data_IF_896868050591
#
_entry.id   IF_896868050591
#
_cell.length_a   1.000
_cell.length_b   1.000
_cell.length_c   1.000
_cell.angle_alpha   90.00
_cell.angle_beta   90.00
_cell.angle_gamma   90.00
#
_symmetry.space_group_name_H-M   'P 1'
#
loop_
_entity.id
_entity.type
_entity.pdbx_description
1 polymer ?
#
# COMPACT_ATOMS: atom_id res chain seq x y z
N UNK A 1 36.87 -57.05 12.10
CA UNK A 1 36.82 -55.22 12.32
C UNK A 1 35.78 -55.00 13.42
N UNK A 2 36.52 -54.18 14.96
CA UNK A 2 35.70 -53.70 15.80
C UNK A 2 35.09 -52.36 15.25
N UNK A 3 34.01 -52.39 15.12
CA UNK A 3 33.10 -51.27 15.24
C UNK A 3 32.80 -50.41 16.64
N UNK A 4 33.80 -49.40 16.29
CA UNK A 4 33.97 -48.45 17.17
C UNK A 4 32.55 -47.65 17.29
N UNK A 5 31.50 -47.93 17.91
CA UNK A 5 30.72 -46.95 17.97
C UNK A 5 31.41 -46.37 19.51
N UNK A 6 30.74 -44.68 18.82
CA UNK A 6 31.11 -43.97 19.95
C UNK A 6 30.17 -43.13 20.15
N UNK A 7 29.50 -43.33 21.42
CA UNK A 7 27.92 -42.99 21.71
C UNK A 7 28.10 -41.24 22.02
N UNK A 8 29.53 -41.20 22.15
CA UNK A 8 29.72 -39.60 23.04
C UNK A 8 29.82 -38.46 21.37
N UNK A 9 30.38 -39.29 20.24
CA UNK A 9 29.71 -38.71 19.13
C UNK A 9 28.70 -37.52 18.82
N UNK A 10 28.34 -36.81 19.02
CA UNK A 10 27.25 -35.64 19.05
C UNK A 10 26.61 -35.32 17.60
N UNK A 11 27.90 -35.36 16.64
CA UNK A 11 27.74 -34.67 15.03
C UNK A 11 29.49 -35.47 14.54
N UNK A 12 28.35 -35.78 13.49
CA UNK A 12 29.60 -36.61 12.38
C UNK A 12 29.52 -35.39 11.32
N UNK A 13 30.55 -34.61 10.95
CA UNK A 13 30.52 -33.78 9.58
C UNK A 13 30.76 -34.51 8.68
N UNK A 14 29.72 -35.19 8.21
CA UNK A 14 29.86 -35.71 7.04
C UNK A 14 29.39 -34.79 5.97
N UNK A 15 30.56 -34.54 4.83
CA UNK A 15 30.12 -33.48 3.89
C UNK A 15 29.71 -34.26 2.42
N UNK A 16 28.37 -34.76 2.66
CA UNK A 16 27.53 -34.78 1.32
C UNK A 16 27.35 -33.68 0.40
N UNK A 17 28.05 -33.75 -0.62
CA UNK A 17 28.36 -32.93 -1.99
C UNK A 17 27.06 -33.21 -2.59
N UNK A 18 25.65 -32.99 -2.07
CA UNK A 18 24.43 -33.47 -2.44
C UNK A 18 24.42 -31.54 -3.47
N UNK A 19 23.98 -32.68 -5.24
CA UNK A 19 23.35 -31.07 -5.71
C UNK A 19 21.84 -32.01 -6.24
N UNK A 20 21.26 -30.59 -6.50
CA UNK A 20 19.70 -30.91 -6.84
C UNK A 20 20.15 -31.86 -8.66
N UNK A 21 19.12 -32.52 -8.91
CA UNK A 21 19.36 -32.74 -9.91
C UNK A 21 19.02 -31.99 -11.31
N UNK A 22 19.38 -32.00 -12.63
CA UNK A 22 19.79 -31.26 -13.27
C UNK A 22 18.68 -30.33 -13.86
N UNK A 23 17.39 -30.78 -13.85
CA UNK A 23 16.33 -30.19 -14.10
C UNK A 23 15.32 -29.77 -12.95
N UNK A 24 16.34 -29.57 -11.80
CA UNK A 24 15.39 -29.41 -10.73
C UNK A 24 15.12 -28.05 -10.72
N UNK A 25 13.90 -27.10 -9.99
CA UNK A 25 13.93 -25.65 -10.08
C UNK A 25 14.64 -25.62 -9.03
N UNK A 26 15.23 -25.67 -8.07
CA UNK A 26 16.57 -25.33 -7.28
C UNK A 26 17.72 -24.53 -8.22
N UNK A 27 18.07 -25.42 -9.40
CA UNK A 27 19.16 -25.16 -10.24
C UNK A 27 19.04 -24.01 -11.07
N UNK A 28 17.43 -23.66 -11.65
CA UNK A 28 17.72 -22.60 -12.11
C UNK A 28 17.41 -20.96 -10.87
N UNK A 29 17.05 -21.36 -10.32
CA UNK A 29 16.98 -20.08 -9.42
C UNK A 29 18.08 -19.95 -9.00
N UNK A 30 18.84 -20.58 -8.75
CA UNK A 30 20.18 -20.72 -8.18
C UNK A 30 20.97 -19.65 -9.43
N UNK A 31 20.73 -20.11 -10.37
CA UNK A 31 21.16 -19.43 -11.87
C UNK A 31 20.54 -18.02 -11.91
N UNK A 32 18.94 -18.01 -12.00
CA UNK A 32 18.68 -16.93 -11.85
C UNK A 32 19.48 -15.58 -10.91
N UNK A 33 19.10 -15.68 -9.43
CA UNK A 33 19.49 -15.33 -8.66
C UNK A 33 21.60 -14.50 -8.46
N UNK A 34 22.21 -15.49 -8.96
CA UNK A 34 23.82 -15.46 -9.11
C UNK A 34 23.64 -15.06 -10.23
N UNK A 35 22.77 -14.76 -11.03
CA UNK A 35 23.00 -14.15 -12.41
C UNK A 35 22.66 -11.90 -12.23
N UNK A 36 22.11 -11.79 -10.54
CA UNK A 36 22.02 -10.64 -10.58
C UNK A 36 22.85 -9.60 -9.77
N UNK A 37 23.95 -10.36 -9.83
CA UNK A 37 24.92 -9.68 -9.12
C UNK A 37 24.93 -8.96 -8.03
N UNK A 38 24.16 -9.49 -7.02
CA UNK A 38 23.39 -8.35 -5.87
C UNK A 38 24.98 -7.88 -5.30
N UNK A 39 24.79 -6.65 -5.18
CA UNK A 39 25.69 -5.60 -4.27
C UNK A 39 25.05 -5.71 -2.73
N UNK A 40 26.03 -5.80 -2.08
CA UNK A 40 25.84 -6.02 -0.83
C UNK A 40 26.56 -4.59 0.43
N UNK A 41 26.20 -3.55 -0.35
CA UNK A 41 25.96 -1.89 0.18
C UNK A 41 26.09 -1.84 2.37
N UNK A 42 26.88 -2.98 2.70
CA UNK A 42 27.28 -2.64 3.86
C UNK A 42 28.16 -1.59 4.45
N UNK A 43 27.18 -0.73 4.99
CA UNK A 43 27.92 0.54 5.38
C UNK A 43 28.60 0.80 7.13
N UNK A 44 27.44 0.33 8.23
CA UNK A 44 27.09 0.69 9.32
C UNK A 44 26.32 -0.49 10.14
N UNK A 45 27.02 -0.82 11.16
CA UNK A 45 26.56 -1.95 12.36
C UNK A 45 26.65 -3.00 11.97
N UNK A 46 25.81 -4.07 12.36
CA UNK A 46 26.45 -5.68 12.71
C UNK A 46 26.30 -6.24 11.31
N UNK A 47 26.92 -7.18 10.50
CA UNK A 47 26.76 -7.74 9.34
C UNK A 47 25.63 -8.67 9.34
N UNK A 48 25.00 -8.87 8.31
CA UNK A 48 23.64 -9.56 8.37
C UNK A 48 23.87 -11.25 8.63
N UNK A 49 23.69 -12.08 9.13
CA UNK A 49 24.03 -13.22 9.27
C UNK A 49 23.19 -14.11 8.03
N UNK A 50 22.45 -13.49 7.31
CA UNK A 50 21.64 -14.06 5.91
C UNK A 50 22.19 -13.36 4.91
N UNK A 51 23.04 -13.96 3.65
CA UNK A 51 22.99 -13.58 2.53
C UNK A 51 21.98 -12.98 1.74
N UNK A 52 21.55 -11.71 1.40
CA UNK A 52 20.26 -11.44 0.54
C UNK A 52 19.63 -12.86 -0.56
N UNK A 53 20.88 -13.05 -1.43
CA UNK A 53 20.38 -13.92 -2.07
C UNK A 53 20.15 -15.37 -2.16
N UNK A 54 20.76 -15.77 -0.78
CA UNK A 54 20.10 -17.29 -0.13
C UNK A 54 18.95 -16.76 0.13
N UNK A 55 18.45 -15.86 0.99
CA UNK A 55 16.72 -15.39 1.36
C UNK A 55 16.09 -15.53 0.40
N UNK A 56 16.48 -14.72 -0.82
CA UNK A 56 15.58 -14.80 -2.06
C UNK A 56 15.51 -15.65 -2.49
N UNK A 57 16.15 -17.44 -3.00
CA UNK A 57 16.59 -18.61 -3.60
C UNK A 57 15.44 -19.01 -2.78
N UNK A 58 15.59 -19.24 -1.30
CA UNK A 58 14.69 -20.06 -0.57
C UNK A 58 13.37 -19.64 -0.42
N UNK A 59 13.52 -17.99 -0.43
CA UNK A 59 11.91 -17.66 -0.52
C UNK A 59 11.36 -18.49 -2.39
N UNK A 60 11.99 -18.06 -3.62
CA UNK A 60 11.35 -18.30 -4.75
C UNK A 60 11.30 -20.28 -4.86
N UNK A 61 12.34 -20.55 -4.27
CA UNK A 61 11.76 -22.18 -3.66
C UNK A 61 10.48 -22.89 -2.75
N UNK A 62 10.35 -22.06 -2.37
CA UNK A 62 9.18 -21.98 -1.03
C UNK A 62 8.02 -21.85 -2.25
N UNK A 63 8.22 -20.79 -2.80
CA UNK A 63 6.75 -20.25 -2.99
C UNK A 63 6.59 -21.13 -4.19
N UNK A 64 7.39 -21.78 -5.33
CA UNK A 64 7.17 -22.92 -6.36
C UNK A 64 6.63 -24.02 -5.90
N UNK A 65 7.01 -24.47 -4.56
CA UNK A 65 6.24 -25.56 -4.11
C UNK A 65 4.74 -25.12 -3.39
N UNK A 66 4.40 -23.86 -3.70
CA UNK A 66 2.87 -23.41 -2.84
C UNK A 66 3.13 -22.80 -1.08
N UNK A 67 4.41 -22.97 -0.87
CA UNK A 67 4.89 -22.17 0.43
C UNK A 67 4.66 -21.35 0.94
N UNK A 68 4.08 -20.78 1.31
CA UNK A 68 3.53 -19.41 1.49
C UNK A 68 4.15 -18.66 2.96
N UNK A 69 3.75 -19.54 4.09
CA UNK A 69 3.87 -19.41 5.78
C UNK A 69 5.59 -19.36 6.26
N UNK A 70 5.78 -18.43 6.70
CA UNK A 70 7.23 -18.03 7.46
C UNK A 70 7.63 -19.21 8.33
N UNK A 71 6.84 -19.72 8.78
CA UNK A 71 6.98 -20.53 9.76
C UNK A 71 7.38 -22.10 9.13
N UNK A 72 6.60 -22.28 7.85
CA UNK A 72 6.43 -23.29 6.89
C UNK A 72 7.94 -23.00 5.77
N UNK A 73 8.19 -22.07 5.70
CA UNK A 73 9.33 -21.84 5.17
C UNK A 73 10.64 -22.06 5.62
N UNK A 74 10.41 -21.62 6.85
CA UNK A 74 11.65 -22.25 8.15
C UNK A 74 11.81 -23.97 8.19
N UNK A 75 10.68 -24.49 8.17
CA UNK A 75 10.54 -25.81 8.36
C UNK A 75 11.01 -26.36 6.66
N UNK A 76 10.53 -26.06 6.14
CA UNK A 76 10.86 -26.44 4.44
C UNK A 76 12.39 -26.35 4.10
N UNK A 77 12.89 -25.29 4.50
CA UNK A 77 14.23 -24.95 4.38
C UNK A 77 15.41 -26.04 5.51
N UNK A 78 14.77 -26.37 6.41
CA UNK A 78 15.29 -27.89 7.58
C UNK A 78 15.58 -29.15 6.97
N UNK A 79 14.42 -29.22 6.20
CA UNK A 79 13.96 -30.34 5.79
C UNK A 79 14.34 -31.15 4.29
N UNK A 80 14.19 -30.06 3.83
CA UNK A 80 13.79 -30.30 2.20
C UNK A 80 16.08 -29.74 1.62
N UNK A 81 16.44 -31.32 1.07
CA UNK A 81 17.74 -31.05 0.64
C UNK A 81 18.08 -29.95 -0.47
N UNK A 82 17.46 -29.95 -1.86
CA UNK A 82 17.66 -28.57 -2.42
C UNK A 82 17.04 -27.51 -1.56
N UNK A 83 16.39 -27.14 -0.61
CA UNK A 83 16.49 -25.81 -0.06
C UNK A 83 17.67 -25.31 1.06
N UNK A 84 17.95 -26.63 1.55
CA UNK A 84 19.37 -26.73 2.22
C UNK A 84 20.56 -26.13 1.41
N UNK A 85 20.62 -26.54 -0.18
CA UNK A 85 21.75 -26.80 -0.60
C UNK A 85 21.36 -24.96 -1.06
N UNK A 86 20.39 -24.47 -1.98
CA UNK A 86 20.32 -23.18 -1.71
C UNK A 86 20.95 -22.10 -1.09
N UNK A 87 20.92 -22.31 0.22
CA UNK A 87 21.35 -21.50 1.90
C UNK A 87 22.34 -21.85 2.22
N UNK A 88 23.07 -23.16 1.87
CA UNK A 88 24.48 -23.74 2.27
C UNK A 88 24.12 -24.19 3.82
N UNK A 89 23.19 -24.63 4.01
CA UNK A 89 22.70 -25.18 5.07
C UNK A 89 22.61 -24.03 6.26
N UNK A 90 22.42 -22.75 5.91
CA UNK A 90 21.94 -21.95 6.91
C UNK A 90 20.58 -21.21 7.10
N UNK A 91 19.84 -22.44 7.95
CA UNK A 91 18.54 -21.75 8.12
C UNK A 91 18.29 -20.92 8.61
N UNK A 92 17.34 -19.64 8.40
CA UNK A 92 16.82 -18.77 8.70
C UNK A 92 15.42 -19.01 9.69
N UNK A 93 15.70 -17.97 10.38
CA UNK A 93 14.47 -18.73 11.62
C UNK A 93 13.05 -17.51 10.35
N UNK A 94 11.68 -18.44 11.31
CA UNK A 94 10.73 -17.67 10.43
C UNK A 94 10.53 -16.27 10.72
N UNK A 95 11.26 -15.11 11.45
CA UNK A 95 11.46 -14.11 12.11
C UNK A 95 12.35 -13.47 11.26
N UNK A 96 12.95 -13.62 10.67
CA UNK A 96 14.25 -13.38 9.72
C UNK A 96 13.34 -13.16 8.66
N UNK A 97 12.79 -14.56 8.15
CA UNK A 97 12.09 -14.59 6.23
C UNK A 97 10.95 -13.59 6.79
N UNK A 98 10.06 -13.11 7.79
CA UNK A 98 9.10 -11.96 8.11
C UNK A 98 9.44 -11.16 7.48
N UNK A 99 10.93 -10.56 8.05
CA UNK A 99 11.35 -8.99 7.74
C UNK A 99 11.89 -9.27 6.80
N UNK A 100 12.48 -10.40 6.03
CA UNK A 100 13.09 -10.17 4.39
C UNK A 100 11.76 -9.84 3.31
N UNK A 101 10.41 -10.48 4.08
CA UNK A 101 9.44 -10.56 3.35
C UNK A 101 9.04 -8.95 2.89
N UNK A 102 9.13 -8.27 4.27
CA UNK A 102 8.61 -6.93 4.40
C UNK A 102 9.43 -5.43 3.63
N UNK A 103 10.81 -6.24 3.51
CA UNK A 103 11.76 -5.26 3.59
C UNK A 103 12.05 -4.83 2.01
N UNK A 104 12.18 -3.40 1.78
CA UNK A 104 12.39 -2.94 0.68
C UNK A 104 13.22 -3.79 -0.11
N UNK A 105 14.37 -3.71 0.36
CA UNK A 105 15.33 -4.55 -1.03
C UNK A 105 14.38 -6.11 -1.61
N UNK A 106 13.36 -6.70 -0.75
CA UNK A 106 13.14 -7.57 -1.18
C UNK A 106 11.89 -7.53 -2.76
N UNK A 107 11.61 -5.98 -2.82
CA UNK A 107 10.90 -5.38 -3.87
C UNK A 107 11.57 -4.84 -4.91
N UNK A 108 13.11 -4.43 -4.56
CA UNK A 108 13.74 -3.97 -5.79
C UNK A 108 14.34 -5.56 -6.51
N UNK A 109 14.56 -6.55 -5.40
CA UNK A 109 15.30 -8.05 -5.56
C UNK A 109 14.44 -8.78 -6.85
N UNK A 110 12.62 -8.43 -6.57
CA UNK A 110 12.00 -8.87 -7.07
C UNK A 110 11.58 -8.26 -8.59
N UNK A 111 11.73 -7.19 -8.81
CA UNK A 111 11.62 -6.52 -9.70
C UNK A 111 12.92 -6.49 -10.63
N UNK A 112 13.88 -6.83 -10.33
CA UNK A 112 15.02 -6.99 -11.21
C UNK A 112 15.22 -8.28 -11.40
N UNK A 113 15.05 -9.64 -10.78
CA UNK A 113 15.01 -10.59 -11.00
C UNK A 113 13.90 -11.01 -12.11
N UNK A 114 12.80 -9.92 -12.22
CA UNK A 114 11.61 -10.40 -13.45
C UNK A 114 12.06 -9.87 -14.15
N UNK A 115 12.97 -8.57 -14.35
CA UNK A 115 13.06 -8.10 -15.41
C UNK A 115 14.50 -8.42 -15.90
N UNK A 116 14.85 -9.60 -15.75
CA UNK A 116 16.56 -9.95 -16.06
C UNK A 116 15.57 -11.31 -16.79
N UNK A 117 14.83 -12.17 -15.84
CA UNK A 117 14.49 -13.40 -16.65
C UNK A 117 13.37 -13.04 -17.91
N UNK A 118 12.68 -11.93 -17.82
CA UNK A 118 12.32 -10.97 -18.94
C UNK A 118 12.95 -11.32 -20.17
N UNK A 119 14.10 -10.42 -20.12
CA UNK A 119 15.05 -10.26 -20.95
C UNK A 119 15.83 -11.50 -21.45
N UNK A 120 15.87 -12.49 -20.41
CA UNK A 120 16.11 -14.14 -20.78
C UNK A 120 15.51 -14.67 -21.85
N UNK A 121 14.17 -14.74 -21.41
CA UNK A 121 13.03 -15.47 -22.14
C UNK A 121 12.53 -14.43 -23.84
N UNK A 122 13.13 -13.18 -24.11
CA UNK A 122 12.92 -12.57 -25.07
C UNK A 122 14.18 -13.09 -26.30
N UNK A 123 15.20 -12.98 -25.19
CA UNK A 123 16.95 -13.60 -26.06
C UNK A 123 16.81 -14.72 -26.38
N UNK A 124 15.94 -15.64 -25.88
CA UNK A 124 15.56 -17.09 -26.42
C UNK A 124 14.86 -17.28 -27.00
N UNK A 125 13.78 -15.97 -27.40
CA UNK A 125 12.12 -16.23 -28.86
C UNK A 125 11.33 -17.04 -27.05
N UNK A 126 11.56 -17.50 -26.32
CA UNK A 126 10.28 -17.61 -25.61
C UNK A 126 9.01 -16.52 -25.53
N UNK A 127 9.30 -15.74 -25.46
CA UNK A 127 8.44 -14.13 -26.02
C UNK A 127 8.56 -13.32 -26.51
N UNK A 128 7.27 -13.05 -27.48
CA UNK A 128 7.21 -11.95 -28.50
C UNK A 128 7.48 -10.89 -27.77
N UNK A 129 7.61 -9.60 -28.89
CA UNK A 129 7.99 -8.42 -28.50
C UNK A 129 6.93 -7.75 -28.59
N UNK A 130 5.69 -8.57 -27.55
CA UNK A 130 4.32 -7.52 -27.32
C UNK A 130 4.06 -7.46 -26.17
N UNK A 131 3.65 -6.97 -25.08
CA UNK A 131 3.02 -6.44 -23.67
C UNK A 131 1.08 -6.66 -23.93
N UNK A 132 0.67 -7.81 -23.53
CA UNK A 132 -0.61 -7.89 -23.39
C UNK A 132 -0.38 -7.29 -21.87
N UNK A 133 -1.56 -6.59 -21.56
CA UNK A 133 -1.67 -5.61 -20.11
C UNK A 133 -2.87 -5.69 -19.70
N UNK A 134 -3.09 -6.21 -18.67
CA UNK A 134 -4.66 -6.30 -18.15
C UNK A 134 -4.46 -6.59 -16.60
N UNK A 135 -5.73 -5.65 -16.19
CA UNK A 135 -5.81 -5.41 -14.43
C UNK A 135 -6.68 -6.65 -13.81
N UNK A 136 -6.33 -6.94 -12.66
CA UNK A 136 -6.71 -8.08 -11.32
C UNK A 136 -6.98 -7.12 -10.05
N UNK A 137 -8.41 -7.74 -9.41
CA UNK A 137 -7.79 -6.77 -8.42
C UNK A 137 -7.61 -8.39 -7.22
N UNK A 138 -7.00 -7.62 -6.62
CA UNK A 138 -6.62 -8.83 -5.17
C UNK A 138 -7.50 -7.93 -3.74
N UNK A 139 -7.70 -9.03 -3.06
CA UNK A 139 -8.55 -8.30 -1.83
C UNK A 139 -7.62 -8.20 -0.38
N UNK A 140 -7.46 -7.32 -0.15
CA UNK A 140 -6.30 -6.87 0.98
C UNK A 140 -7.04 -8.09 2.40
N UNK A 141 -6.41 -8.32 3.10
CA UNK A 141 -6.48 -8.92 4.32
C UNK A 141 -6.77 -7.87 5.60
N UNK A 142 -7.97 -7.59 5.09
CA UNK A 142 -8.20 -6.42 5.89
C UNK A 142 -10.10 -6.41 6.31
N UNK A 143 -10.20 -5.45 7.45
CA UNK A 143 -12.01 -5.83 8.04
C UNK A 143 -12.73 -4.82 6.56
N UNK A 144 -13.28 -5.50 6.00
CA UNK A 144 -14.29 -4.91 4.98
C UNK A 144 -15.28 -4.37 5.35
N UNK A 145 -15.82 -3.65 6.88
CA UNK A 145 -16.74 -2.55 7.13
C UNK A 145 -16.12 -1.97 7.83
N UNK A 146 -14.37 -1.54 7.34
CA UNK A 146 -13.34 -0.04 8.16
C UNK A 146 -13.44 0.48 7.06
N UNK A 147 -13.96 1.07 6.57
CA UNK A 147 -13.56 2.00 5.66
C UNK A 147 -13.75 3.27 6.25
N UNK A 148 -13.17 4.02 5.52
CA UNK A 148 -13.00 5.76 6.18
C UNK A 148 -13.20 6.26 4.48
N UNK A 149 -14.02 7.04 4.38
CA UNK A 149 -14.32 7.79 2.69
C UNK A 149 -13.99 9.53 2.98
N UNK A 150 -12.77 10.24 2.06
CA UNK A 150 -12.12 11.40 2.00
C UNK A 150 -13.53 12.38 2.06
N UNK A 151 -14.86 11.83 1.52
CA UNK A 151 -16.02 12.84 1.69
C UNK A 151 -16.46 13.30 2.42
N UNK A 152 -16.50 11.83 3.89
CA UNK A 152 -17.11 12.39 5.31
C UNK A 152 -15.90 13.14 5.45
N UNK A 153 -14.84 12.60 6.06
CA UNK A 153 -13.89 13.36 6.58
C UNK A 153 -13.75 14.83 6.11
N UNK A 154 -13.98 15.36 5.13
CA UNK A 154 -13.83 16.80 4.73
C UNK A 154 -15.26 17.20 5.41
N UNK A 155 -16.49 16.40 5.19
CA UNK A 155 -17.44 16.99 5.73
C UNK A 155 -17.80 17.30 7.38
N UNK A 156 -17.04 16.33 7.66
CA UNK A 156 -17.03 15.99 9.58
C UNK A 156 -16.03 17.17 10.39
N UNK A 157 -14.40 17.08 9.40
CA UNK A 157 -13.93 18.11 9.59
C UNK A 157 -13.83 19.74 9.35
N UNK A 158 -15.13 20.01 8.40
CA UNK A 158 -16.00 21.47 8.08
C UNK A 158 -16.74 21.38 9.52
N UNK A 159 -17.47 20.41 9.58
CA UNK A 159 -18.66 20.58 10.42
C UNK A 159 -17.82 20.91 11.99
N UNK A 160 -16.91 20.19 12.24
CA UNK A 160 -15.53 20.00 13.66
C UNK A 160 -15.17 21.42 13.69
N UNK A 161 -15.07 22.30 12.75
CA UNK A 161 -14.65 23.65 12.49
C UNK A 161 -15.28 24.59 12.95
N UNK A 162 -16.67 24.44 12.10
CA UNK A 162 -17.57 25.45 13.06
C UNK A 162 -18.03 25.36 14.28
N UNK A 163 -17.92 24.27 14.51
CA UNK A 163 -18.43 24.16 16.31
C UNK A 163 -16.86 24.49 17.14
N UNK A 164 -16.11 24.38 16.48
CA UNK A 164 -14.55 24.99 17.57
C UNK A 164 -14.82 26.89 17.43
N UNK A 165 -15.58 27.38 16.44
CA UNK A 165 -15.29 28.69 16.23
C UNK A 165 -16.43 29.16 16.92
N UNK A 166 -17.63 28.58 17.21
CA UNK A 166 -19.03 28.67 17.87
C UNK A 166 -18.32 28.75 19.51
N UNK A 167 -17.32 27.74 19.86
CA UNK A 167 -17.06 27.15 21.06
C UNK A 167 -16.13 28.12 21.74
N UNK A 168 -14.97 29.04 20.64
CA UNK A 168 -14.24 29.66 20.65
C UNK A 168 -14.78 31.24 21.05
N UNK A 169 -15.89 31.31 20.35
CA UNK A 169 -16.68 32.84 20.71
C UNK A 169 -17.11 32.73 22.01
N UNK A 170 -18.01 31.73 22.34
CA UNK A 170 -18.58 31.84 23.96
C UNK A 170 -17.27 31.87 25.04
N UNK A 171 -16.08 31.33 24.68
CA UNK A 171 -14.47 32.13 25.58
C UNK A 171 -14.27 33.07 25.41
N UNK A 172 -14.22 33.57 24.15
CA UNK A 172 -13.93 35.38 23.64
C UNK A 172 -15.00 35.99 24.67
N UNK A 173 -16.43 35.67 24.34
CA UNK A 173 -17.35 36.62 25.43
C UNK A 173 -17.25 36.72 26.58
N UNK A 174 -16.71 35.43 27.13
CA UNK A 174 -16.17 35.44 28.46
C UNK A 174 -14.74 36.10 29.21
N UNK A 175 -13.99 36.41 27.94
CA UNK A 175 -12.70 37.38 27.71
C UNK A 175 -11.61 36.05 28.07
N UNK A 176 -12.31 34.92 27.84
CA UNK A 176 -10.58 34.10 28.60
C UNK A 176 -10.05 33.88 27.41
N UNK A 177 -10.57 33.76 26.03
CA UNK A 177 -9.34 33.47 24.67
C UNK A 177 -9.23 35.21 24.21
N UNK A 178 -8.79 35.24 23.22
CA UNK A 178 -8.48 36.56 22.45
C UNK A 178 -9.20 36.60 21.12
N UNK A 179 -8.59 36.67 20.06
CA UNK A 179 -9.10 36.95 18.87
C UNK A 179 -8.92 35.52 18.17
N UNK A 180 -10.05 35.40 17.79
CA UNK A 180 -10.63 33.83 16.65
C UNK A 180 -10.45 34.51 15.42
N UNK A 181 -9.40 33.19 14.60
CA UNK A 181 -8.99 32.87 13.56
C UNK A 181 -10.61 32.45 12.68
N UNK A 182 -10.25 32.49 11.76
CA UNK A 182 -11.43 32.42 10.70
C UNK A 182 -11.36 30.70 11.11
N UNK A 183 -12.23 29.77 10.61
CA UNK A 183 -12.11 28.41 11.05
C UNK A 183 -11.14 27.58 9.93
N UNK A 184 -11.24 28.45 8.76
CA UNK A 184 -10.17 27.55 8.04
C UNK A 184 -8.39 28.06 8.39
N UNK A 185 -8.31 28.76 8.93
CA UNK A 185 -7.30 29.17 9.71
C UNK A 185 -7.10 28.59 11.18
N UNK A 186 -8.17 27.67 11.35
CA UNK A 186 -7.42 26.82 12.85
C UNK A 186 -6.86 25.89 12.73
N UNK A 187 -5.60 25.93 13.45
CA UNK A 187 -4.62 24.62 13.18
C UNK A 187 -4.57 23.97 14.96
N UNK A 188 -3.81 22.54 14.92
CA UNK A 188 -3.99 21.94 16.40
C UNK A 188 -3.04 22.92 17.37
N UNK A 189 -2.09 23.51 16.79
CA UNK A 189 -1.04 24.21 17.39
C UNK A 189 -1.50 25.16 18.30
N UNK A 190 -2.14 26.41 17.87
CA UNK A 190 -3.23 27.52 17.78
C UNK A 190 -4.45 27.21 18.60
N UNK A 191 -5.28 25.99 18.74
CA UNK A 191 -5.83 25.37 20.06
C UNK A 191 -5.24 24.85 21.00
N UNK A 192 -3.99 24.38 20.76
CA UNK A 192 -3.46 24.29 22.05
C UNK A 192 -2.89 25.54 22.86
N UNK A 193 -2.51 26.25 22.14
CA UNK A 193 -2.05 27.74 22.65
C UNK A 193 -3.45 28.47 23.24
N UNK A 194 -4.56 28.27 22.58
CA UNK A 194 -6.27 28.66 22.88
C UNK A 194 -6.27 27.66 24.40
N UNK A 195 -6.55 26.30 24.47
CA UNK A 195 -6.57 25.29 25.65
C UNK A 195 -5.80 26.14 26.62
N UNK A 196 -4.47 26.58 27.01
CA UNK A 196 -3.28 26.82 27.99
C UNK A 196 -4.15 27.84 28.70
N UNK A 197 -4.41 28.50 27.63
CA UNK A 197 -4.80 30.26 28.11
C UNK A 197 -6.38 29.42 28.83
N UNK A 198 -7.11 28.52 28.53
CA UNK A 198 -8.74 28.22 29.00
C UNK A 198 -8.03 27.23 30.69
N UNK A 199 -7.18 26.89 30.49
CA UNK A 199 -5.97 25.98 31.64
C UNK A 199 -5.81 26.74 32.85
N UNK A 200 -5.25 28.04 32.09
CA UNK A 200 -4.55 29.14 33.08
C UNK A 200 -5.64 30.16 33.80
N UNK A 201 -6.81 30.25 33.30
CA UNK A 201 -8.18 31.06 33.56
C UNK A 201 -8.69 29.42 34.60
N UNK A 202 -9.02 28.56 34.34
CA UNK A 202 -9.24 27.82 35.37
C UNK A 202 -8.16 27.72 36.88
N UNK A 203 -7.43 27.65 36.49
CA UNK A 203 -6.43 27.64 38.08
C UNK A 203 -6.55 28.92 39.04
N UNK A 204 -6.65 30.30 38.46
CA UNK A 204 -7.43 31.38 38.64
C UNK A 204 -8.72 31.06 39.73
N UNK A 205 -9.57 30.22 38.96
CA UNK A 205 -10.96 29.81 39.20
C UNK A 205 -10.79 29.16 40.24
N UNK A 206 -9.84 28.24 40.33
CA UNK A 206 -9.58 26.93 41.42
C UNK A 206 -9.22 27.90 42.58
N UNK A 207 -8.59 28.90 42.52
CA UNK A 207 -8.07 29.76 43.77
C UNK A 207 -9.04 30.24 44.46
N UNK A 208 -9.97 31.20 43.21
CA UNK A 208 -10.99 31.95 43.81
C UNK A 208 -12.69 31.21 44.78
N UNK A 209 -12.44 29.70 44.17
CA UNK A 209 -13.50 28.99 44.58
C UNK A 209 -13.13 28.38 45.95
N UNK A 210 -11.50 28.02 46.33
CA UNK A 210 -11.15 27.94 47.65
C UNK A 210 -11.04 28.85 48.28
N UNK A 211 -10.53 29.87 48.01
CA UNK A 211 -10.87 30.99 48.83
C UNK A 211 -12.07 31.76 49.30
N UNK A 212 -13.18 31.46 48.54
CA UNK A 212 -14.53 31.47 48.89
C UNK A 212 -15.28 30.88 50.03
N UNK A 213 -15.78 30.91 51.25
CA UNK A 213 -16.23 29.56 51.65
C UNK A 213 -17.04 29.54 51.51
N UNK A 214 -18.07 29.60 50.90
CA UNK A 214 -19.35 29.77 50.51
C UNK A 214 -19.74 28.49 49.78
N UNK A 215 -20.77 27.96 50.54
CA UNK A 215 -21.06 26.55 50.18
C UNK A 215 -22.09 26.58 48.42
N UNK A 216 -22.92 27.41 48.89
CA UNK A 216 -24.49 27.71 47.87
C UNK A 216 -24.96 29.14 48.26
N UNK A 217 -25.63 29.49 47.04
CA UNK A 217 -25.15 29.66 45.67
C UNK A 217 -23.96 30.42 45.75
N UNK A 218 -23.07 29.98 44.33
CA UNK A 218 -21.29 29.81 44.87
C UNK A 218 -21.15 30.17 42.68
N UNK A 219 -21.41 31.58 42.36
CA UNK A 219 -21.12 31.78 41.02
C UNK A 219 -19.50 31.34 40.84
N UNK A 220 -18.51 31.27 41.46
CA UNK A 220 -17.08 30.54 40.97
C UNK A 220 -17.46 29.58 40.83
N UNK A 221 -18.09 28.56 41.29
CA UNK A 221 -18.33 27.35 41.73
C UNK A 221 -19.23 26.83 40.11
N UNK A 222 -19.66 27.35 39.96
CA UNK A 222 -20.98 27.34 38.71
C UNK A 222 -19.74 28.02 37.09
N UNK A 223 -19.45 28.93 37.09
CA UNK A 223 -18.33 29.57 36.31
C UNK A 223 -17.22 28.25 36.17
N UNK A 224 -16.59 28.07 37.02
CA UNK A 224 -15.49 26.73 37.09
C UNK A 224 -15.93 25.76 36.18
N UNK A 225 -17.33 24.95 36.58
CA UNK A 225 -18.15 24.39 36.01
C UNK A 225 -18.48 24.03 34.37
N UNK A 226 -19.00 25.51 34.04
CA UNK A 226 -18.97 25.69 32.77
C UNK A 226 -17.72 25.61 31.97
N UNK A 227 -16.40 26.65 31.84
CA UNK A 227 -15.52 26.43 31.70
C UNK A 227 -14.72 25.48 31.43
N UNK A 228 -14.54 24.46 32.80
CA UNK A 228 -13.84 22.94 32.60
C UNK A 228 -14.81 22.11 31.48
N UNK A 229 -16.43 22.65 31.35
CA UNK A 229 -16.82 21.42 30.55
C UNK A 229 -16.33 22.17 28.75
N UNK A 230 -16.29 23.07 29.18
CA UNK A 230 -15.84 24.07 27.71
C UNK A 230 -14.47 23.42 27.18
N UNK A 231 -13.64 23.49 27.84
CA UNK A 231 -12.21 22.73 27.87
C UNK A 231 -12.37 21.58 27.41
N UNK A 232 -12.83 20.59 27.96
CA UNK A 232 -12.89 18.88 27.46
C UNK A 232 -13.97 19.41 26.28
N UNK A 233 -14.57 20.07 25.70
CA UNK A 233 -14.97 20.10 24.43
C UNK A 233 -14.17 20.61 23.16
N UNK A 234 -13.14 21.40 23.40
CA UNK A 234 -12.25 22.10 23.09
C UNK A 234 -11.24 20.50 22.87
N UNK A 235 -10.52 20.21 23.99
CA UNK A 235 -9.71 19.18 23.56
C UNK A 235 -10.38 18.06 22.83
N UNK A 236 -11.40 17.46 22.75
CA UNK A 236 -12.18 16.59 21.90
C UNK A 236 -12.44 17.35 20.58
N UNK A 237 -12.54 18.10 20.41
CA UNK A 237 -12.64 18.76 19.16
C UNK A 237 -11.05 18.73 18.60
N UNK A 238 -10.39 19.17 19.16
CA UNK A 238 -8.94 19.23 18.88
C UNK A 238 -8.13 18.06 18.27
N UNK A 239 -8.36 16.85 19.08
CA UNK A 239 -7.94 15.79 18.73
C UNK A 239 -8.73 14.67 17.46
N UNK A 240 -10.18 15.46 17.53
CA UNK A 240 -10.71 15.07 15.91
C UNK A 240 -10.02 15.78 14.82
N UNK A 241 -9.49 17.08 15.04
CA UNK A 241 -8.82 17.80 13.95
C UNK A 241 -7.61 17.55 13.75
N UNK A 242 -7.35 16.66 14.66
CA UNK A 242 -6.13 15.71 14.47
C UNK A 242 -6.13 14.14 13.43
N UNK A 243 -7.38 13.82 14.41
CA UNK A 243 -7.47 12.76 13.39
C UNK A 243 -8.17 13.05 12.15
N UNK A 244 -8.91 13.87 11.31
CA UNK A 244 -9.13 14.26 10.51
C UNK A 244 -7.91 14.49 9.64
N UNK A 245 -6.97 15.26 10.03
CA UNK A 245 -5.64 15.62 9.63
C UNK A 245 -4.70 14.49 9.05
N UNK A 246 -4.43 13.60 10.14
CA UNK A 246 -3.94 12.54 9.55
C UNK A 246 -4.87 11.35 8.51
N UNK A 247 -5.92 11.27 8.75
CA UNK A 247 -6.88 10.85 7.86
C UNK A 247 -7.00 11.13 6.22
N UNK A 248 -6.57 12.50 6.54
CA UNK A 248 -6.46 13.48 5.28
C UNK A 248 -4.61 13.28 4.35
N UNK A 249 -3.72 12.95 5.23
CA UNK A 249 -2.84 12.50 4.38
C UNK A 249 -3.04 11.16 3.81
N UNK A 250 -3.52 10.23 4.30
CA UNK A 250 -3.75 8.55 3.79
C UNK A 250 -4.16 8.62 2.70
N UNK A 251 -4.88 9.73 2.31
CA UNK A 251 -5.97 9.76 1.39
C UNK A 251 -4.97 9.65 -0.15
N UNK A 252 -3.87 10.40 -0.03
CA UNK A 252 -3.17 10.76 -1.55
C UNK A 252 -4.52 11.25 -2.75
N UNK A 253 -4.25 10.61 -3.77
CA UNK A 253 -5.59 10.54 -4.77
C UNK A 253 -6.50 9.59 -4.78
N UNK A 254 -6.58 9.21 -3.71
CA UNK A 254 -7.70 8.11 -3.19
C UNK A 254 -9.23 8.68 -2.73
N UNK A 255 -10.47 8.17 -3.08
CA UNK A 255 -11.62 8.83 -2.02
C UNK A 255 -11.72 7.52 -1.05
N UNK A 256 -10.91 6.64 -0.65
CA UNK A 256 -11.45 5.64 0.67
C UNK A 256 -10.18 5.13 1.06
N UNK A 257 -10.02 4.39 2.11
CA UNK A 257 -8.84 3.69 2.77
C UNK A 257 -9.43 2.59 3.82
N UNK A 258 -8.89 1.57 3.81
CA UNK A 258 -9.52 1.22 5.10
C UNK A 258 -8.52 0.95 6.63
N UNK A 259 -9.55 0.90 7.55
CA UNK A 259 -8.53 1.64 8.63
C UNK A 259 -7.93 -0.15 9.41
N UNK A 260 -7.87 -1.13 8.59
CA UNK A 260 -7.01 -1.88 9.19
C UNK A 260 -5.95 -2.27 8.03
N UNK A 261 -5.98 -1.67 7.23
CA UNK A 261 -4.98 -1.39 6.50
C UNK A 261 -4.91 -0.32 4.90
N UNK A 262 -4.25 0.99 5.44
CA UNK A 262 -4.16 2.42 5.00
C UNK A 262 -4.15 2.03 3.09
N UNK A 263 -2.87 1.10 2.65
CA UNK A 263 -2.76 1.24 1.80
C UNK A 263 -3.65 0.38 0.78
N UNK A 264 -4.42 -0.18 1.54
CA UNK A 264 -5.77 -1.13 1.08
C UNK A 264 -6.88 0.46 0.18
N UNK A 265 -7.76 0.08 -1.15
CA UNK A 265 -8.89 1.24 -1.35
C UNK A 265 -9.66 0.25 -1.49
N UNK A 266 -11.12 0.61 -0.93
CA UNK A 266 -12.32 -0.25 -1.46
C UNK A 266 -12.64 0.05 -2.96
N UNK A 267 -12.79 -1.08 -3.42
CA UNK A 267 -13.33 -1.13 -4.78
C UNK A 267 -13.94 -2.24 -5.15
N UNK A 268 -14.54 -2.62 -6.21
CA UNK A 268 -15.68 -3.72 -6.72
C UNK A 268 -14.56 -4.91 -7.33
N UNK A 269 -14.37 -6.24 -6.61
CA UNK A 269 -13.79 -7.05 -7.05
C UNK A 269 -14.29 -7.98 -8.04
N UNK A 270 -14.30 -8.59 -9.09
CA UNK A 270 -14.92 -9.51 -9.84
C UNK A 270 -15.48 -10.61 -9.05
N UNK A 271 -14.92 -11.27 -8.22
CA UNK A 271 -15.60 -12.07 -7.42
C UNK A 271 -16.63 -11.62 -5.98
N UNK A 272 -17.79 -11.33 -6.56
CA UNK A 272 -19.00 -11.01 -5.77
C UNK A 272 -19.93 -12.12 -5.91
N UNK A 273 -20.01 -13.07 -5.19
CA UNK A 273 -20.81 -13.88 -5.27
C UNK A 273 -22.56 -13.81 -4.78
N UNK A 274 -22.04 -12.44 -4.52
CA UNK A 274 -24.01 -11.98 -3.96
C UNK A 274 -24.46 -10.99 -5.19
N UNK A 275 -23.42 -10.59 -6.06
CA UNK A 275 -23.77 -9.70 -7.22
C UNK A 275 -24.36 -8.48 -6.76
N UNK A 276 -23.57 -7.97 -6.13
CA UNK A 276 -24.20 -6.63 -5.00
C UNK A 276 -23.77 -5.48 -5.01
N UNK A 277 -22.23 -5.54 -5.67
CA UNK A 277 -21.51 -4.59 -5.95
C UNK A 277 -20.64 -4.48 -5.12
N UNK A 278 -20.87 -5.02 -3.48
CA UNK A 278 -20.11 -4.63 -2.47
C UNK A 278 -18.56 -4.07 -2.95
N UNK A 279 -18.25 -2.94 -2.29
CA UNK A 279 -16.71 -2.43 -2.25
C UNK A 279 -16.09 -3.41 -1.27
N UNK A 280 -15.28 -4.04 -1.09
CA UNK A 280 -14.46 -4.85 -0.65
C UNK A 280 -12.90 -3.83 -0.50
N UNK A 281 -12.40 -3.87 0.52
CA UNK A 281 -10.89 -3.68 0.29
C UNK A 281 -10.01 -4.17 -0.41
N UNK A 282 -9.21 -3.43 -1.43
CA UNK A 282 -8.10 -4.38 -2.19
C UNK A 282 -7.30 -3.35 -3.16
N UNK A 283 -6.24 -4.20 -3.55
CA UNK A 283 -5.36 -3.71 -4.68
C UNK A 283 -5.88 -4.06 -5.53
N UNK A 284 -5.38 -2.87 -6.88
CA UNK A 284 -5.55 -2.81 -8.15
C UNK A 284 -4.47 -3.39 -8.85
N UNK A 285 -4.10 -4.73 -8.77
CA UNK A 285 -2.81 -5.23 -9.59
C UNK A 285 -2.74 -5.21 -11.59
N UNK A 286 -2.14 -4.53 -12.04
CA UNK A 286 -1.75 -4.41 -13.36
C UNK A 286 -0.38 -5.35 -13.61
N UNK A 287 -1.39 -6.11 -15.01
CA UNK A 287 0.13 -7.70 -14.87
C UNK A 287 0.34 -7.14 -16.72
N UNK A 288 1.46 -6.83 -17.03
CA UNK A 288 2.62 -7.15 -18.59
C UNK A 288 2.36 -8.99 -18.85
N UNK A 289 1.94 -9.40 -19.86
CA UNK A 289 2.50 -10.75 -20.45
C UNK A 289 2.63 -10.62 -21.60
N UNK A 290 3.51 -11.80 -21.85
CA UNK A 290 4.08 -12.17 -23.49
C UNK A 290 3.94 -13.81 -22.96
N UNK A 291 3.32 -14.28 -24.76
CA UNK A 291 3.30 -15.71 -24.61
C UNK A 291 2.67 -17.08 -23.28
N UNK A 292 2.12 -16.25 -21.86
CA UNK A 292 1.61 -16.80 -20.70
C UNK A 292 2.76 -16.67 -20.18
N UNK A 293 3.84 -15.89 -20.23
CA UNK A 293 4.55 -15.46 -19.36
C UNK A 293 4.55 -14.11 -18.80
N UNK A 294 4.27 -13.61 -17.47
CA UNK A 294 4.25 -12.68 -16.75
C UNK A 294 5.76 -11.72 -16.96
N UNK A 295 5.34 -10.77 -17.59
CA UNK A 295 7.19 -9.82 -18.38
C UNK A 295 6.78 -8.77 -17.34
N UNK A 296 5.65 -8.21 -15.93
CA UNK A 296 5.65 -6.82 -15.08
C UNK A 296 4.77 -7.00 -14.92
N UNK A 297 4.72 -6.56 -13.64
CA UNK A 297 3.51 -6.46 -12.79
C UNK A 297 3.62 -5.04 -12.00
N UNK A 298 2.94 -4.23 -11.13
CA UNK A 298 2.99 -3.34 -10.36
C UNK A 298 1.24 -2.96 -9.91
N UNK A 299 1.25 -2.94 -8.56
CA UNK A 299 0.56 -2.77 -7.29
C UNK A 299 -0.20 -1.63 -7.49
N UNK A 300 -1.14 -0.94 -7.55
CA UNK A 300 -2.20 0.30 -7.69
C UNK A 300 -3.00 0.54 -6.54
N UNK A 301 -3.43 1.40 -6.22
CA UNK A 301 -4.28 1.81 -4.73
C UNK A 301 -6.06 2.25 -5.78
N UNK A 302 -5.57 2.50 -6.94
CA UNK A 302 -6.73 3.39 -7.58
C UNK A 302 -7.00 2.05 -8.32
N UNK A 303 -8.63 2.46 -7.96
CA UNK A 303 -9.75 1.42 -8.04
C UNK A 303 -10.20 1.05 -10.05
N UNK A 304 -9.59 2.08 -10.45
CA UNK A 304 -10.09 1.92 -11.90
C UNK A 304 -8.79 2.12 -13.05
N UNK A 305 -8.52 1.52 -14.47
CA UNK A 305 -7.07 0.74 -14.99
C UNK A 305 -7.24 2.02 -15.80
N UNK A 306 -8.35 2.76 -15.82
CA UNK A 306 -7.84 3.86 -17.13
C UNK A 306 -6.45 5.37 -16.20
N UNK A 307 -6.45 5.07 -14.56
CA UNK A 307 -5.47 5.97 -14.28
C UNK A 307 -3.95 5.10 -14.07
N UNK A 308 -4.11 3.53 -14.18
CA UNK A 308 -2.71 3.05 -14.08
C UNK A 308 -2.17 2.87 -15.25
N UNK A 309 -2.11 2.94 -16.68
CA UNK A 309 -2.28 2.59 -17.86
C UNK A 309 -0.83 3.61 -17.90
N UNK A 310 -0.53 4.79 -17.81
CA UNK A 310 0.53 5.15 -18.23
C UNK A 310 1.83 5.49 -16.90
N UNK A 311 1.51 5.24 -15.75
CA UNK A 311 2.83 5.46 -15.12
C UNK A 311 2.63 3.55 -14.91
N UNK A 312 2.37 2.41 -15.35
CA UNK A 312 2.00 1.38 -15.45
C UNK A 312 3.30 0.74 -16.29
N UNK A 313 2.85 1.24 -18.11
CA UNK A 313 4.11 1.66 -19.30
C UNK A 313 5.64 2.17 -19.03
N UNK A 314 5.22 3.41 -18.25
CA UNK A 314 6.46 4.23 -17.54
C UNK A 314 7.48 2.92 -17.07
N UNK A 315 6.75 2.34 -15.48
CA UNK A 315 7.73 1.14 -15.76
C UNK A 315 7.88 -0.30 -15.72
N UNK A 316 7.29 -0.06 -17.02
CA UNK A 316 7.39 -1.49 -17.57
C UNK A 316 8.85 -1.04 -18.51
N UNK A 317 8.86 0.41 -19.49
CA UNK A 317 9.57 0.89 -19.66
C UNK A 317 11.19 1.17 -19.09
N UNK A 318 10.82 1.82 -18.16
CA UNK A 318 12.24 1.71 -17.00
C UNK A 318 12.98 0.64 -16.45
N UNK A 319 12.02 -0.32 -16.83
CA UNK A 319 12.78 -2.32 -16.61
C UNK A 319 13.05 -2.50 -17.51
N UNK A 320 13.29 -1.81 -18.73
CA UNK A 320 13.04 -2.25 -20.10
C UNK A 320 12.64 -3.73 -20.27
N UNK A 321 11.32 -3.85 -19.97
CA UNK A 321 10.61 -5.16 -20.09
C UNK A 321 9.40 -4.78 -20.96
N UNK A 322 9.20 -3.76 -21.49
CA UNK A 322 8.19 -3.48 -22.37
C UNK A 322 8.01 -4.11 -23.74
N UNK A 323 6.91 -4.19 -24.48
CA UNK A 323 7.13 -5.16 -26.28
C UNK A 323 7.32 -3.93 -26.95
N UNK A 324 7.12 -3.55 -27.76
CA UNK A 324 6.72 -3.44 -29.28
C UNK A 324 5.63 -2.63 -29.55
N UNK A 325 5.01 -3.71 -29.50
CA UNK A 325 3.21 -3.95 -29.15
C UNK A 325 2.43 -3.79 -28.46
N UNK A 326 1.90 -2.81 -27.58
CA UNK A 326 1.14 -2.27 -26.58
C UNK A 326 -0.68 -3.16 -26.55
N UNK A 327 -1.02 -3.85 -25.90
CA UNK A 327 -2.19 -4.50 -26.37
C UNK A 327 -3.06 -4.40 -24.60
N UNK A 328 -4.12 -3.53 -24.47
CA UNK A 328 -4.87 -3.42 -23.49
C UNK A 328 -6.72 -3.45 -24.00
N UNK A 329 -6.94 -4.23 -22.54
CA UNK A 329 -8.26 -3.84 -22.84
C UNK A 329 -9.18 -2.31 -22.67
N UNK A 330 -10.52 -2.39 -23.49
CA UNK A 330 -11.51 -1.30 -23.38
C UNK A 330 -11.32 -0.26 -22.31
N UNK A 331 -11.25 -0.99 -20.99
CA UNK A 331 -11.00 -0.32 -19.69
C UNK A 331 -10.51 0.60 -19.50
N UNK A 332 -9.27 0.19 -20.63
CA UNK A 332 -7.71 1.31 -20.12
C UNK A 332 -8.02 2.22 -21.42
N UNK A 333 -9.19 2.84 -22.10
CA UNK A 333 -9.54 3.76 -22.91
C UNK A 333 -9.83 4.70 -22.28
N UNK A 334 -9.02 5.87 -23.07
CA UNK A 334 -9.13 7.48 -22.52
C UNK A 334 -8.63 8.60 -23.16
N UNK A 335 -9.34 9.18 -23.16
CA UNK A 335 -8.51 10.94 -24.35
C UNK A 335 -7.17 10.81 -24.11
N UNK A 336 -6.94 11.11 -22.41
CA UNK A 336 -5.98 11.67 -22.05
C UNK A 336 -4.57 10.04 -22.08
N UNK A 337 -4.95 8.89 -22.39
CA UNK A 337 -4.51 7.77 -22.46
C UNK A 337 -4.06 7.70 -24.13
N UNK A 338 -4.83 7.97 -25.00
CA UNK A 338 -4.79 8.06 -26.27
C UNK A 338 -3.59 8.47 -26.15
N UNK A 339 -3.97 9.82 -26.36
CA UNK A 339 -2.81 11.11 -26.63
C UNK A 339 -1.42 10.25 -26.11
N UNK A 340 -1.22 10.40 -24.39
CA UNK A 340 -0.37 9.73 -24.26
C UNK A 340 0.34 8.86 -24.92
N UNK A 341 0.15 7.76 -25.53
CA UNK A 341 0.25 6.77 -26.04
C UNK A 341 0.88 7.45 -27.52
N UNK A 342 0.07 8.21 -28.28
CA UNK A 342 0.35 9.17 -29.73
C UNK A 342 1.85 9.56 -29.40
N UNK A 343 1.52 10.44 -28.96
CA UNK A 343 2.81 11.40 -28.07
C UNK A 343 4.37 10.73 -27.29
N UNK A 344 3.87 9.81 -26.75
CA UNK A 344 5.55 9.11 -26.09
C UNK A 344 5.91 7.84 -26.50
N UNK A 345 4.71 7.48 -26.98
CA UNK A 345 4.71 5.75 -27.80
C UNK A 345 4.21 6.08 -29.48
N UNK A 346 4.81 6.97 -30.05
CA UNK A 346 4.31 6.95 -31.13
C UNK A 346 4.92 5.78 -32.67
N UNK A 347 5.86 5.13 -31.73
CA UNK A 347 6.88 4.43 -32.54
C UNK A 347 6.15 2.74 -32.48
N UNK A 348 5.38 2.96 -31.16
CA UNK A 348 4.98 1.81 -31.08
C UNK A 348 3.36 1.48 -31.82
N UNK A 349 3.45 0.09 -31.37
CA UNK A 349 2.08 -0.02 -32.00
C UNK A 349 1.01 -0.51 -31.18
N UNK A 350 -0.09 0.19 -31.00
CA UNK A 350 -1.18 0.25 -29.64
C UNK A 350 -2.22 0.11 -30.23
N UNK A 351 -2.48 -1.00 -29.44
CA UNK A 351 -4.12 -1.62 -29.45
C UNK A 351 -4.91 -1.88 -28.10
N UNK A 352 -5.56 -0.83 -28.20
CA UNK A 352 -6.79 -0.46 -27.27
C UNK A 352 -7.96 -0.40 -28.14
N UNK A 353 -8.91 -0.86 -27.62
CA UNK A 353 -10.11 -0.80 -28.40
C UNK A 353 -11.05 0.27 -27.76
N UNK A 354 -11.62 0.96 -28.85
CA UNK A 354 -12.42 2.12 -28.54
C UNK A 354 -13.83 1.59 -27.93
N UNK A 355 -14.28 2.17 -26.55
CA UNK A 355 -15.11 1.23 -25.64
C UNK A 355 -16.57 2.09 -26.65
N UNK A 356 -16.94 2.97 -26.91
CA UNK A 356 -17.76 3.45 -27.39
C UNK A 356 -17.90 3.31 -28.88
N UNK A 357 -17.17 2.99 -29.34
CA UNK A 357 -17.52 2.22 -30.78
C UNK A 357 -18.98 1.64 -31.34
N UNK A 358 -19.26 0.36 -30.71
CA UNK A 358 -20.42 -0.19 -30.83
C UNK A 358 -21.74 0.41 -30.37
N UNK A 359 -21.41 1.58 -29.10
CA UNK A 359 -22.32 2.19 -28.72
C UNK A 359 -22.65 3.76 -29.37
N UNK A 360 -21.76 4.30 -30.91
CA UNK A 360 -21.96 4.87 -31.30
C UNK A 360 -22.56 4.53 -33.07
N UNK A 361 -22.45 3.34 -33.06
CA UNK A 361 -23.10 2.81 -34.46
C UNK A 361 -24.60 2.10 -34.26
N UNK A 362 -25.18 2.86 -32.71
CA UNK A 362 -26.51 2.52 -32.10
C UNK A 362 -27.36 3.33 -32.89
N UNK A 363 -28.55 3.17 -33.34
CA UNK A 363 -29.45 4.24 -33.68
C UNK A 363 -30.36 5.45 -32.57
N UNK A 364 -29.48 4.89 -31.62
CA UNK A 364 -29.84 5.93 -29.99
C UNK A 364 -28.70 6.76 -30.33
N UNK A 365 -27.44 6.62 -30.32
CA UNK A 365 -26.48 7.39 -30.23
C UNK A 365 -26.64 8.65 -31.59
N UNK A 366 -26.49 7.67 -32.56
CA UNK A 366 -26.70 8.41 -33.61
C UNK A 366 -27.85 9.94 -33.73
N UNK A 367 -29.17 9.46 -32.95
CA UNK A 367 -30.17 10.51 -32.98
C UNK A 367 -29.34 11.30 -32.03
N UNK A 368 -28.55 11.23 -30.75
CA UNK A 368 -28.22 12.52 -29.83
C UNK A 368 -27.23 13.19 -30.49
N UNK A 369 -26.78 12.66 -30.91
CA UNK A 369 -25.35 13.31 -31.86
C UNK A 369 -25.71 14.22 -33.23
N UNK A 370 -26.61 13.63 -34.15
CA UNK A 370 -27.44 14.53 -34.80
C UNK A 370 -28.61 15.94 -34.36
N UNK A 371 -28.47 15.82 -32.86
CA UNK A 371 -29.20 16.84 -32.56
C UNK A 371 -28.29 17.98 -31.49
N UNK A 372 -26.52 17.14 -31.42
CA UNK A 372 -25.74 18.30 -30.77
C UNK A 372 -25.07 18.98 -32.12
N UNK A 373 -24.69 17.98 -33.69
CA UNK A 373 -24.67 19.08 -34.51
C UNK A 373 -25.46 20.08 -35.32
N UNK A 374 -26.73 19.50 -34.70
CA UNK A 374 -27.80 21.07 -35.61
C UNK A 374 -27.59 22.01 -34.37
N UNK A 375 -26.80 21.85 -33.38
CA UNK A 375 -26.77 23.54 -32.36
C UNK A 375 -25.87 24.24 -33.24
#
# INVERSE_FOLDING_TARGET
MQDYYNMNQTTLSIALDYQPEEHHPARYINQLVESLKLKYDYQFGRPREYNLGAMLKLVLLAYSYGIFSSRKIEQFARENKPAGWLIADQIPSYRTICRFRISDELATLTTDSLSQLTRYLRQNGMIDDVSFIDGTKILADANKYSFVWKKNTIRFDKMNREKLVDLLGELHEAKIVGEIPAGSELTPELLDIMISKVEDHLVVLNETVEATKQVSPNPAKQQRRTVKSQKRKLDKRRDKMCEHQAQQAIYDQRNSYSKTDHDATFMRVKEDPMQNGQLKPAYNVQIATSNQFITGYRLFQNPTDTRTLQPFIEHLKANNVLGHTIVADAGYGSESNYRYLEDEFGQHTVLIPYGTMLKENSRKWQRVASRILCK
#
